data_IF_349775358948
#
_entry.id   IF_349775358948
#
_cell.length_a   1.000
_cell.length_b   1.000
_cell.length_c   1.000
_cell.angle_alpha   90.00
_cell.angle_beta   90.00
_cell.angle_gamma   90.00
#
_symmetry.space_group_name_H-M   'P 1'
#
loop_
_entity.id
_entity.type
_entity.pdbx_description
1 polymer ?
#
# COMPACT_ATOMS: atom_id res chain seq x y z
N UNK A 1 -61.30 -34.89 22.06
CA UNK A 1 -60.73 -34.25 21.79
C UNK A 1 -59.39 -33.26 22.08
N UNK A 2 -58.55 -33.80 21.45
CA UNK A 2 -57.32 -33.34 21.91
C UNK A 2 -56.61 -32.36 21.30
N UNK A 3 -56.27 -31.17 22.09
CA UNK A 3 -55.82 -30.07 21.69
C UNK A 3 -54.75 -29.44 20.73
N UNK A 4 -55.12 -29.07 19.57
CA UNK A 4 -53.69 -28.89 18.62
C UNK A 4 -52.57 -27.83 19.03
N UNK A 5 -51.20 -28.19 19.35
CA UNK A 5 -50.19 -27.69 19.78
C UNK A 5 -49.98 -26.83 18.79
N UNK A 6 -49.92 -25.17 19.52
CA UNK A 6 -49.35 -24.54 18.63
C UNK A 6 -48.03 -24.46 18.59
N UNK A 7 -47.43 -24.47 17.17
CA UNK A 7 -45.94 -23.98 17.40
C UNK A 7 -45.81 -22.73 16.81
N UNK A 8 -44.53 -22.24 17.87
CA UNK A 8 -44.31 -21.03 17.88
C UNK A 8 -43.70 -20.59 16.73
N UNK A 9 -43.54 -19.12 16.17
CA UNK A 9 -43.17 -18.91 14.94
C UNK A 9 -41.50 -19.08 14.52
N UNK A 10 -40.98 -19.53 13.58
CA UNK A 10 -39.43 -19.68 13.24
C UNK A 10 -38.58 -18.67 13.76
N UNK A 11 -37.91 -19.09 14.11
CA UNK A 11 -37.11 -17.18 15.18
C UNK A 11 -37.56 -16.98 16.36
N UNK A 12 -38.34 -16.99 17.00
CA UNK A 12 -38.78 -16.82 18.48
C UNK A 12 -37.91 -17.49 19.39
N UNK A 13 -36.78 -17.08 19.56
CA UNK A 13 -36.15 -17.54 20.71
C UNK A 13 -36.94 -17.73 21.89
N UNK A 14 -36.77 -18.71 22.62
CA UNK A 14 -37.63 -18.88 24.05
C UNK A 14 -37.78 -17.96 24.98
N UNK A 15 -38.57 -17.05 25.19
CA UNK A 15 -38.16 -16.24 26.33
C UNK A 15 -39.23 -16.72 27.88
N UNK A 16 -37.85 -16.49 29.17
CA UNK A 16 -38.78 -16.58 30.13
C UNK A 16 -38.95 -14.90 31.35
N UNK A 17 -39.69 -15.27 31.99
CA UNK A 17 -39.66 -13.91 32.86
C UNK A 17 -38.86 -13.72 34.07
N UNK A 18 -38.58 -12.84 34.45
CA UNK A 18 -37.64 -12.51 35.86
C UNK A 18 -38.50 -12.14 36.88
N UNK A 19 -38.22 -13.33 37.74
CA UNK A 19 -39.14 -13.35 38.33
C UNK A 19 -38.62 -12.07 40.10
N UNK A 20 -37.67 -11.20 39.68
CA UNK A 20 -37.55 -9.70 40.20
C UNK A 20 -37.83 -8.65 39.73
N UNK A 21 -38.44 -8.43 38.68
CA UNK A 21 -38.66 -7.32 37.89
C UNK A 21 -39.71 -7.85 36.90
N UNK A 22 -40.01 -8.91 36.55
CA UNK A 22 -41.47 -9.38 35.67
C UNK A 22 -40.96 -9.34 34.16
N UNK A 23 -40.00 -8.60 33.90
CA UNK A 23 -39.26 -8.50 32.11
C UNK A 23 -39.32 -9.87 31.96
N UNK A 24 -40.07 -9.96 30.46
CA UNK A 24 -39.87 -11.33 29.60
C UNK A 24 -38.41 -11.28 28.39
N UNK A 25 -37.31 -12.11 29.10
CA UNK A 25 -36.01 -12.17 28.55
C UNK A 25 -35.92 -13.82 28.21
N UNK A 26 -34.88 -13.26 26.77
CA UNK A 26 -34.43 -14.42 26.16
C UNK A 26 -34.04 -15.73 27.11
N UNK A 27 -34.59 -16.96 26.81
CA UNK A 27 -33.68 -18.12 27.69
C UNK A 27 -32.01 -17.95 27.63
N UNK A 28 -31.48 -17.57 26.82
CA UNK A 28 -30.43 -17.44 26.55
C UNK A 28 -29.64 -16.58 27.12
N UNK A 29 -30.66 -15.04 27.58
CA UNK A 29 -29.45 -14.26 28.35
C UNK A 29 -30.62 -14.18 29.63
N UNK A 30 -31.33 -14.76 30.29
CA UNK A 30 -31.97 -14.99 31.15
C UNK A 30 -30.92 -14.88 32.64
N UNK A 31 -29.94 -15.67 32.44
CA UNK A 31 -28.46 -15.79 33.82
C UNK A 31 -27.91 -14.68 33.97
N UNK A 32 -27.33 -13.62 32.58
CA UNK A 32 -26.90 -12.59 32.56
C UNK A 32 -27.66 -11.63 33.44
N UNK A 33 -29.18 -11.16 32.89
CA UNK A 33 -29.86 -10.13 33.87
C UNK A 33 -30.35 -10.70 34.59
N UNK A 34 -30.66 -11.90 35.25
CA UNK A 34 -30.76 -12.10 36.72
C UNK A 34 -29.61 -11.89 37.67
N UNK A 35 -28.36 -11.87 37.16
CA UNK A 35 -26.84 -11.09 38.09
C UNK A 35 -27.01 -9.81 37.78
N UNK A 36 -27.71 -8.52 36.38
CA UNK A 36 -27.48 -7.50 36.54
C UNK A 36 -28.84 -7.17 37.66
N UNK A 37 -29.83 -7.87 37.28
CA UNK A 37 -30.92 -7.40 38.14
C UNK A 37 -31.33 -7.35 39.65
N UNK A 38 -30.14 -8.45 40.19
CA UNK A 38 -29.87 -8.51 41.32
C UNK A 38 -28.73 -7.61 41.67
N UNK A 39 -28.24 -6.58 40.65
CA UNK A 39 -26.94 -5.42 41.47
C UNK A 39 -25.71 -5.88 41.06
N UNK A 40 -25.77 -7.56 40.40
CA UNK A 40 -24.62 -7.80 40.42
C UNK A 40 -23.63 -7.25 39.14
N UNK A 41 -22.38 -6.44 39.01
CA UNK A 41 -21.92 -6.24 38.41
C UNK A 41 -21.30 -6.83 37.24
N UNK A 42 -21.63 -7.11 36.24
CA UNK A 42 -20.79 -8.03 35.21
C UNK A 42 -19.66 -7.84 35.02
N UNK A 43 -18.74 -8.88 34.59
CA UNK A 43 -17.16 -8.74 34.17
C UNK A 43 -17.47 -7.61 32.60
N UNK A 44 -16.58 -6.92 33.08
CA UNK A 44 -16.37 -6.03 31.72
C UNK A 44 -16.05 -6.73 30.18
N UNK A 45 -16.66 -7.26 29.30
CA UNK A 45 -16.29 -7.53 28.41
C UNK A 45 -14.96 -6.79 27.25
N UNK A 46 -14.18 -8.31 26.56
CA UNK A 46 -13.02 -7.59 26.16
C UNK A 46 -12.96 -6.48 25.23
N UNK A 47 -14.44 -5.96 24.43
CA UNK A 47 -15.10 -4.79 23.99
C UNK A 47 -14.95 -3.67 24.56
N UNK A 48 -15.51 -3.56 26.10
CA UNK A 48 -15.66 -2.23 26.69
C UNK A 48 -14.05 -2.12 27.35
N UNK A 49 -13.33 -3.00 27.73
CA UNK A 49 -11.72 -2.71 27.92
C UNK A 49 -10.70 -2.32 26.84
N UNK A 50 -11.42 -2.84 25.76
CA UNK A 50 -10.48 -2.34 24.57
C UNK A 50 -10.90 -0.71 24.51
N UNK A 51 -12.44 -0.70 24.13
CA UNK A 51 -13.04 0.59 24.12
C UNK A 51 -11.86 1.55 24.98
N UNK A 52 -12.11 1.34 26.55
CA UNK A 52 -11.39 2.39 27.78
C UNK A 52 -10.04 2.52 27.47
N UNK A 53 -9.60 1.10 26.93
CA UNK A 53 -8.12 1.12 26.44
C UNK A 53 -7.30 2.29 25.29
N UNK A 54 -8.26 2.50 24.50
CA UNK A 54 -8.36 3.03 23.25
C UNK A 54 -8.73 4.53 23.49
N UNK A 55 -9.57 4.92 24.43
CA UNK A 55 -10.14 6.60 24.65
C UNK A 55 -9.08 7.20 25.72
N UNK A 56 -8.18 5.93 26.73
CA UNK A 56 -6.93 6.43 27.57
C UNK A 56 -5.88 6.79 26.76
N UNK A 57 -5.58 6.06 25.87
CA UNK A 57 -4.65 6.33 25.08
C UNK A 57 -4.84 7.35 23.90
N UNK A 58 -5.97 8.09 23.50
CA UNK A 58 -6.44 8.39 21.95
C UNK A 58 -5.34 9.36 21.76
N UNK A 59 -5.06 10.18 22.96
CA UNK A 59 -4.25 11.64 22.94
C UNK A 59 -3.48 11.34 22.67
N UNK A 60 -2.38 11.02 23.47
CA UNK A 60 -1.11 10.34 23.43
C UNK A 60 -0.67 10.10 21.76
N UNK A 61 -1.53 8.51 21.03
CA UNK A 61 -1.69 8.17 19.90
C UNK A 61 -1.62 9.44 18.96
N UNK A 62 -3.00 10.13 18.92
CA UNK A 62 -2.77 10.96 18.24
C UNK A 62 -1.96 12.19 18.15
N UNK A 63 -0.54 12.51 19.14
CA UNK A 63 0.43 13.33 19.80
C UNK A 63 1.47 12.48 18.68
N UNK A 64 1.42 11.07 19.02
CA UNK A 64 2.86 10.59 18.34
C UNK A 64 2.56 10.65 16.90
N UNK A 65 1.26 10.79 16.62
CA UNK A 65 1.30 10.88 15.03
C UNK A 65 1.35 11.39 14.67
N UNK A 66 1.71 13.02 15.57
CA UNK A 66 1.62 14.42 14.80
C UNK A 66 3.35 14.62 14.93
N UNK A 67 4.04 14.06 16.07
CA UNK A 67 5.20 14.17 16.18
C UNK A 67 6.23 13.50 15.38
N UNK A 68 5.73 12.27 15.01
CA UNK A 68 6.25 11.48 13.58
C UNK A 68 5.98 12.53 12.39
N UNK A 69 5.04 13.53 12.07
CA UNK A 69 4.92 13.86 11.08
C UNK A 69 5.77 14.80 11.01
N UNK A 70 5.89 15.54 12.48
CA UNK A 70 6.28 17.07 12.29
C UNK A 70 8.10 16.29 12.24
N UNK A 71 8.58 14.94 12.29
CA UNK A 71 9.85 14.15 12.52
C UNK A 71 10.40 14.79 11.11
N UNK A 72 9.18 13.82 10.11
CA UNK A 72 9.36 14.01 8.70
C UNK A 72 9.36 15.07 7.74
N UNK A 73 8.81 16.38 8.57
CA UNK A 73 9.00 18.09 8.23
C UNK A 73 9.93 18.66 8.36
N UNK A 74 10.43 18.07 9.38
CA UNK A 74 12.51 18.42 10.33
C UNK A 74 13.15 18.17 9.85
N UNK A 75 13.58 16.97 8.78
CA UNK A 75 14.75 16.77 8.36
C UNK A 75 15.20 17.22 7.25
N UNK A 76 14.74 18.55 6.66
CA UNK A 76 15.31 19.02 5.63
C UNK A 76 15.18 18.63 4.49
N UNK A 77 14.64 17.72 3.95
CA UNK A 77 14.50 16.86 2.65
C UNK A 77 13.25 16.94 2.13
N UNK A 78 12.53 17.68 0.91
CA UNK A 78 11.35 17.24 0.79
C UNK A 78 11.12 15.98 -0.03
N UNK A 79 11.77 14.86 0.71
CA UNK A 79 11.19 13.09 0.26
C UNK A 79 9.72 13.20 0.40
N UNK A 80 9.12 13.56 -0.66
CA UNK A 80 7.67 13.53 -0.87
C UNK A 80 7.57 12.00 -0.95
N UNK A 81 7.16 10.96 0.33
CA UNK A 81 6.93 9.47 0.16
C UNK A 81 6.79 8.98 -1.40
N UNK A 82 7.84 8.14 -1.63
CA UNK A 82 7.91 7.41 -2.96
C UNK A 82 6.40 6.79 -2.83
N UNK A 83 5.66 6.77 -3.71
CA UNK A 83 4.41 5.84 -3.74
C UNK A 83 4.82 4.66 -3.42
N UNK A 84 4.03 3.71 -2.80
CA UNK A 84 4.33 2.07 -3.01
C UNK A 84 3.38 1.62 -3.75
N UNK A 85 3.61 0.51 -4.61
CA UNK A 85 2.43 -0.01 -5.39
C UNK A 85 1.41 -0.81 -3.64
N UNK A 86 0.15 -1.41 -4.07
CA UNK A 86 -0.07 -2.50 -3.10
C UNK A 86 -0.92 -3.64 -3.44
N UNK A 87 -0.68 -5.05 -2.44
CA UNK A 87 -0.94 -5.88 -2.72
C UNK A 87 0.01 -6.58 -3.09
N UNK A 88 0.88 -6.76 -4.05
CA UNK A 88 2.22 -7.51 -4.17
C UNK A 88 3.53 -7.68 -3.72
N UNK A 89 3.37 -7.12 -2.06
CA UNK A 89 4.50 -7.37 -1.46
C UNK A 89 5.01 -9.22 -1.17
N UNK A 90 5.79 -9.05 -1.26
CA UNK A 90 6.14 -10.77 -1.56
C UNK A 90 6.22 -11.61 -2.90
N UNK A 91 5.99 -10.86 -3.71
CA UNK A 91 5.06 -11.22 -5.09
C UNK A 91 6.71 -11.62 -5.96
N UNK A 92 6.75 -12.55 -6.54
CA UNK A 92 7.87 -12.45 -7.78
C UNK A 92 7.93 -11.59 -8.61
N UNK A 93 6.84 -10.57 -8.98
CA UNK A 93 7.00 -9.34 -9.73
C UNK A 93 6.87 -8.04 -9.12
N UNK A 94 7.39 -8.03 -7.32
CA UNK A 94 6.99 -6.95 -6.71
C UNK A 94 7.60 -5.81 -7.37
N UNK A 95 8.85 -5.88 -7.79
CA UNK A 95 9.99 -5.20 -8.14
C UNK A 95 9.89 -4.69 -9.10
N UNK A 96 9.33 -5.34 -10.34
CA UNK A 96 8.71 -4.82 -11.82
C UNK A 96 7.62 -3.37 -11.47
N UNK A 97 6.58 -3.87 -10.62
CA UNK A 97 5.83 -2.96 -10.07
C UNK A 97 5.70 -1.79 -9.88
N UNK A 98 7.11 -1.55 -9.04
CA UNK A 98 7.79 -0.42 -8.93
C UNK A 98 8.13 0.45 -10.07
N UNK A 99 8.21 0.03 -11.47
CA UNK A 99 8.82 0.62 -12.83
C UNK A 99 7.32 0.76 -13.54
N UNK A 100 6.67 1.78 -13.10
CA UNK A 100 5.26 1.54 -14.32
C UNK A 100 5.34 1.05 -15.51
N UNK A 101 6.15 2.31 -16.38
CA UNK A 101 6.54 1.68 -17.67
C UNK A 101 7.14 0.94 -18.13
N UNK A 102 7.88 0.02 -17.44
CA UNK A 102 8.65 -1.59 -17.73
C UNK A 102 7.22 -2.42 -17.05
N UNK A 103 6.41 -2.20 -17.00
CA UNK A 103 5.36 -2.76 -15.88
C UNK A 103 4.31 -3.24 -17.14
N UNK A 104 3.97 -1.78 -17.50
CA UNK A 104 2.96 -1.77 -19.12
C UNK A 104 3.45 -2.37 -20.31
N UNK A 105 4.73 -2.46 -20.17
CA UNK A 105 5.39 -3.01 -21.34
C UNK A 105 5.47 -4.20 -21.54
N UNK A 106 5.64 -5.29 -20.12
CA UNK A 106 5.63 -6.21 -19.67
C UNK A 106 4.15 -7.13 -20.16
N UNK A 107 3.37 -6.29 -19.47
CA UNK A 107 2.23 -7.03 -19.88
C UNK A 107 0.75 -5.89 -20.90
N UNK A 108 1.48 -5.31 -22.07
CA UNK A 108 1.15 -4.50 -22.84
C UNK A 108 1.21 -5.39 -24.22
N UNK A 109 2.08 -6.56 -24.21
CA UNK A 109 1.69 -7.48 -25.43
C UNK A 109 1.40 -9.00 -25.21
N UNK A 110 0.50 -9.06 -23.80
CA UNK A 110 0.11 -10.23 -23.26
C UNK A 110 -1.56 -10.04 -23.30
N UNK A 111 -1.95 -11.43 -24.09
CA UNK A 111 -3.29 -11.38 -24.05
C UNK A 111 -3.88 -11.83 -22.68
N UNK A 112 -5.17 -11.73 -22.29
CA UNK A 112 -5.56 -12.69 -21.13
C UNK A 112 -4.82 -14.01 -20.49
N UNK A 113 -5.50 -14.47 -21.63
CA UNK A 113 -5.12 -15.90 -21.63
C UNK A 113 -3.69 -16.80 -21.72
N UNK A 114 -2.65 -15.77 -22.47
CA UNK A 114 -1.46 -15.52 -22.71
C UNK A 114 -1.00 -15.16 -21.17
N UNK A 115 -1.19 -14.58 -20.09
CA UNK A 115 -0.57 -14.21 -19.06
C UNK A 115 0.03 -15.43 -18.66
N UNK A 116 1.29 -15.73 -17.75
CA UNK A 116 1.81 -17.01 -17.10
C UNK A 116 1.98 -18.00 -18.43
N UNK A 117 1.94 -17.57 -19.44
CA UNK A 117 2.20 -19.43 -20.77
C UNK A 117 3.61 -18.93 -20.60
N UNK A 118 3.93 -20.23 -21.47
CA UNK A 118 5.20 -20.26 -21.73
C UNK A 118 6.03 -19.17 -22.49
N UNK A 119 5.34 -18.98 -23.67
CA UNK A 119 5.22 -17.78 -24.37
C UNK A 119 5.63 -16.13 -23.87
N UNK A 120 4.64 -15.95 -22.90
CA UNK A 120 4.80 -14.70 -22.27
C UNK A 120 6.09 -14.88 -21.03
N UNK A 121 6.44 -15.86 -20.58
CA UNK A 121 7.42 -16.08 -19.52
C UNK A 121 8.49 -15.99 -20.88
N UNK A 122 9.09 -16.45 -21.83
CA UNK A 122 10.02 -16.38 -22.47
C UNK A 122 10.31 -15.08 -22.88
N UNK A 123 8.89 -14.46 -23.56
CA UNK A 123 9.41 -12.97 -23.85
C UNK A 123 9.79 -12.01 -23.11
N UNK A 124 9.11 -12.03 -21.88
CA UNK A 124 10.33 -11.07 -20.69
C UNK A 124 11.56 -11.72 -20.00
N UNK A 125 11.65 -12.71 -20.40
CA UNK A 125 13.05 -13.58 -20.08
C UNK A 125 13.87 -12.98 -21.02
N UNK A 126 13.82 -12.54 -22.22
CA UNK A 126 14.50 -11.83 -23.33
C UNK A 126 15.32 -10.68 -22.84
N UNK A 127 14.22 -9.84 -22.13
CA UNK A 127 14.97 -8.82 -21.32
C UNK A 127 15.80 -8.40 -20.63
N UNK A 128 16.17 -10.28 -20.08
CA UNK A 128 17.18 -10.14 -18.97
C UNK A 128 18.81 -10.22 -19.81
N UNK A 129 18.47 -10.69 -21.37
CA UNK A 129 19.70 -10.41 -22.23
C UNK A 129 20.34 -9.52 -22.87
N UNK A 130 21.60 -9.03 -22.49
CA UNK A 130 22.00 -7.73 -22.79
C UNK A 130 21.87 -7.51 -24.22
N UNK A 131 22.18 -8.24 -25.27
CA UNK A 131 22.29 -8.89 -26.62
C UNK A 131 20.73 -8.32 -27.34
N UNK A 132 19.70 -8.40 -26.44
CA UNK A 132 18.27 -8.26 -26.34
C UNK A 132 17.70 -7.20 -25.93
N UNK A 133 18.62 -6.17 -25.52
CA UNK A 133 17.48 -5.31 -25.20
C UNK A 133 16.95 -4.06 -25.59
N UNK A 134 17.68 -4.55 -27.01
CA UNK A 134 16.04 -3.64 -28.07
C UNK A 134 14.98 -4.54 -27.91
N UNK A 135 14.53 -4.94 -27.55
CA UNK A 135 13.31 -5.37 -27.10
C UNK A 135 12.28 -4.67 -26.23
N UNK A 136 13.63 -4.08 -25.19
CA UNK A 136 13.05 -3.16 -24.06
C UNK A 136 12.46 -1.41 -24.30
N UNK A 137 11.74 -0.60 -23.73
CA UNK A 137 11.24 0.95 -24.17
C UNK A 137 12.86 1.30 -24.39
N UNK A 138 12.83 2.46 -25.23
CA UNK A 138 13.46 2.79 -25.45
C UNK A 138 14.71 3.47 -24.13
N UNK A 139 13.92 3.84 -23.22
CA UNK A 139 14.36 4.65 -21.81
C UNK A 139 15.25 3.58 -21.02
N UNK A 140 14.95 2.32 -21.66
CA UNK A 140 15.27 1.13 -20.48
C UNK A 140 16.66 0.29 -21.40
N UNK A 141 16.88 1.17 -22.32
CA UNK A 141 17.77 0.51 -23.29
C UNK A 141 19.35 0.88 -22.81
N UNK A 142 19.72 1.85 -21.94
CA UNK A 142 20.68 2.40 -21.55
C UNK A 142 20.99 1.48 -20.15
N UNK A 143 22.41 1.58 -20.06
CA UNK A 143 23.47 0.87 -18.96
C UNK A 143 22.90 1.05 -17.51
N UNK A 144 22.43 2.39 -16.63
CA UNK A 144 21.91 2.26 -15.92
C UNK A 144 21.08 1.90 -15.71
N UNK A 145 19.74 2.14 -16.05
CA UNK A 145 18.38 1.37 -15.98
C UNK A 145 18.07 0.00 -16.60
N UNK A 146 19.62 -0.65 -17.32
CA UNK A 146 19.20 -1.91 -17.15
C UNK A 146 19.56 -3.21 -16.03
N UNK A 147 20.10 -2.55 -14.73
CA UNK A 147 20.79 -3.11 -14.05
C UNK A 147 18.70 -3.26 -13.26
N UNK A 148 18.48 -1.96 -13.03
CA UNK A 148 16.93 -2.44 -12.62
C UNK A 148 15.48 -3.24 -12.86
N UNK A 149 16.42 -3.28 -14.53
CA UNK A 149 15.27 -4.53 -15.47
C UNK A 149 15.99 -6.05 -14.65
N UNK A 150 17.21 -6.35 -14.71
CA UNK A 150 17.46 -7.34 -14.09
C UNK A 150 17.10 -7.82 -12.23
N UNK A 151 17.37 -6.48 -11.64
CA UNK A 151 16.23 -6.85 -10.46
C UNK A 151 14.97 -6.95 -10.59
N UNK A 152 14.14 -6.39 -11.42
CA UNK A 152 12.56 -6.56 -11.44
C UNK A 152 12.17 -7.89 -12.03
N UNK A 153 13.57 -8.54 -12.71
CA UNK A 153 13.03 -9.87 -13.78
C UNK A 153 13.80 -10.65 -12.89
N UNK A 154 14.69 -10.65 -11.75
CA UNK A 154 15.46 -11.63 -11.28
C UNK A 154 14.64 -12.68 -10.56
N UNK A 155 13.75 -12.90 -10.19
CA UNK A 155 12.45 -14.11 -9.56
C UNK A 155 11.96 -14.69 -10.73
N UNK A 156 11.80 -14.14 -11.84
CA UNK A 156 10.80 -14.58 -12.94
C UNK A 156 11.32 -15.80 -13.27
N UNK A 157 12.44 -16.51 -13.34
CA UNK A 157 13.02 -17.84 -13.68
C UNK A 157 11.96 -19.04 -12.98
N UNK A 158 12.45 -18.59 -11.63
CA UNK A 158 12.04 -19.65 -10.66
C UNK A 158 10.33 -19.07 -10.47
N UNK A 159 9.49 -18.29 -10.95
CA UNK A 159 8.23 -17.96 -11.04
C UNK A 159 7.75 -18.69 -12.23
N UNK A 160 8.40 -18.79 -13.36
CA UNK A 160 7.95 -19.87 -14.30
C UNK A 160 7.39 -21.20 -14.37
N UNK A 161 9.00 -21.82 -13.51
CA UNK A 161 8.85 -22.89 -13.01
C UNK A 161 8.15 -23.50 -11.98
N UNK A 162 7.56 -22.02 -11.22
CA UNK A 162 6.70 -22.56 -10.00
C UNK A 162 5.14 -22.78 -10.86
N UNK A 163 4.50 -21.57 -12.12
CA UNK A 163 3.65 -21.85 -12.56
C UNK A 163 3.51 -22.98 -13.71
N UNK A 164 4.50 -23.59 -13.69
CA UNK A 164 4.84 -24.74 -15.22
C UNK A 164 4.21 -25.93 -14.21
N UNK A 165 4.71 -25.85 -13.18
CA UNK A 165 4.43 -26.78 -12.08
C UNK A 165 2.94 -26.83 -11.38
N UNK A 166 2.74 -26.21 -11.11
CA UNK A 166 1.07 -25.43 -10.71
C UNK A 166 -0.17 -25.85 -11.57
N UNK A 167 -1.11 -26.21 -10.16
CA UNK A 167 -2.66 -26.84 -10.78
C UNK A 167 -2.97 -25.82 -11.87
N UNK A 168 -4.06 -26.26 -12.78
CA UNK A 168 -4.54 -25.37 -13.50
C UNK A 168 -5.41 -23.81 -12.59
N UNK A 169 -6.22 -24.25 -11.60
CA UNK A 169 -6.43 -23.49 -10.55
C UNK A 169 -5.66 -22.56 -10.29
N UNK A 170 -4.63 -23.23 -9.49
CA UNK A 170 -3.84 -22.24 -8.90
C UNK A 170 -3.18 -20.95 -10.11
N UNK A 171 -2.77 -21.88 -11.50
CA UNK A 171 -2.97 -20.50 -12.56
C UNK A 171 -3.78 -19.88 -12.94
N UNK A 172 -5.05 -19.86 -12.57
CA UNK A 172 -5.79 -19.54 -12.75
C UNK A 172 -6.04 -18.18 -11.69
N UNK A 173 -5.85 -18.55 -10.47
CA UNK A 173 -6.44 -17.45 -9.53
C UNK A 173 -5.19 -16.59 -9.84
N UNK A 174 -3.73 -16.44 -9.98
CA UNK A 174 -2.65 -15.84 -10.28
C UNK A 174 -2.98 -14.77 -11.15
N UNK A 175 -3.55 -15.47 -12.24
CA UNK A 175 -3.62 -14.43 -13.73
C UNK A 175 -4.83 -13.53 -12.88
N UNK A 176 -5.72 -14.11 -12.37
CA UNK A 176 -6.97 -13.02 -11.50
C UNK A 176 -6.16 -11.74 -10.93
N UNK A 177 -4.99 -12.67 -10.09
CA UNK A 177 -4.41 -11.57 -9.11
C UNK A 177 -3.53 -10.53 -10.14
N UNK A 178 -2.89 -11.35 -10.93
CA UNK A 178 -2.35 -9.98 -11.46
C UNK A 178 -2.93 -9.46 -12.38
N UNK A 179 -4.23 -9.62 -12.59
CA UNK A 179 -4.92 -9.09 -13.67
C UNK A 179 -5.68 -7.86 -13.06
N UNK A 180 -6.04 -8.06 -11.91
CA UNK A 180 -6.62 -6.80 -10.83
C UNK A 180 -5.36 -5.89 -10.58
N UNK A 181 -4.13 -6.34 -10.15
CA UNK A 181 -3.32 -5.69 -9.77
C UNK A 181 -2.97 -4.67 -10.76
N UNK A 182 -2.87 -5.02 -12.44
CA UNK A 182 -2.58 -4.29 -13.54
C UNK A 182 -3.76 -3.32 -13.77
N UNK A 183 -4.78 -3.96 -13.50
CA UNK A 183 -6.24 -2.70 -13.33
C UNK A 183 -5.59 -1.58 -12.40
N UNK A 184 -5.65 -1.88 -10.57
CA UNK A 184 -4.63 -1.03 -9.94
C UNK A 184 -3.49 -0.29 -9.57
N UNK A 185 -2.81 -0.61 -10.98
CA UNK A 185 -1.55 0.05 -11.53
C UNK A 185 -2.05 1.12 -12.79
N UNK A 186 -2.80 1.04 -13.85
CA UNK A 186 -2.97 1.60 -14.77
C UNK A 186 -3.62 2.81 -13.46
N UNK A 187 -4.81 2.73 -13.52
CA UNK A 187 -6.00 3.26 -12.95
C UNK A 187 -5.38 4.54 -11.29
N UNK A 188 -4.93 3.69 -10.40
CA UNK A 188 -4.73 4.41 -9.05
C UNK A 188 -3.54 4.67 -8.68
N UNK A 189 -2.55 3.83 -9.52
CA UNK A 189 -0.92 3.69 -8.98
C UNK A 189 -0.36 5.05 -9.77
N UNK A 190 -0.57 4.56 -11.24
CA UNK A 190 0.26 5.70 -12.00
C UNK A 190 -0.44 6.79 -12.08
N UNK A 191 -1.62 7.65 -12.01
CA UNK A 191 -1.39 9.24 -11.29
C UNK A 191 -1.28 9.14 -10.18
N UNK A 192 -0.99 8.73 -9.23
CA UNK A 192 -0.19 8.58 -7.78
C UNK A 192 1.32 8.71 -7.95
N UNK A 193 1.78 8.49 -8.95
CA UNK A 193 3.12 8.24 -9.00
C UNK A 193 3.48 9.33 -9.89
N UNK A 194 2.74 9.73 -10.86
CA UNK A 194 2.86 10.62 -11.88
C UNK A 194 2.76 12.36 -11.47
N UNK A 195 1.57 11.86 -10.17
CA UNK A 195 1.69 13.28 -9.58
C UNK A 195 2.88 13.80 -8.37
N UNK A 196 3.35 12.85 -7.71
CA UNK A 196 4.65 12.55 -6.49
C UNK A 196 5.78 12.42 -7.82
N UNK A 197 5.71 12.27 -8.78
CA UNK A 197 6.96 12.53 -9.62
C UNK A 197 6.97 14.42 -10.05
N UNK A 198 5.99 14.58 -10.74
CA UNK A 198 5.95 16.33 -10.61
C UNK A 198 6.28 17.01 -9.71
N UNK A 199 5.76 16.53 -8.76
CA UNK A 199 5.67 17.55 -7.74
C UNK A 199 7.59 17.78 -6.90
N UNK A 200 8.30 16.45 -6.90
CA UNK A 200 9.89 15.99 -6.77
C UNK A 200 10.08 16.99 -7.99
N UNK A 201 9.71 16.91 -8.81
CA UNK A 201 10.35 18.09 -10.07
C UNK A 201 10.23 19.13 -9.97
N UNK A 202 8.85 20.08 -9.34
CA UNK A 202 8.68 21.42 -8.69
C UNK A 202 9.30 21.90 -7.84
N UNK A 203 9.57 21.52 -7.13
CA UNK A 203 10.57 21.07 -6.12
C UNK A 203 12.21 21.31 -6.21
N UNK A 204 12.23 20.28 -6.95
CA UNK A 204 14.15 20.32 -7.55
C UNK A 204 14.12 21.57 -8.40
N UNK A 205 13.23 21.97 -9.38
CA UNK A 205 13.06 23.19 -10.28
C UNK A 205 13.15 24.41 -9.17
N UNK A 206 11.87 24.44 -8.32
CA UNK A 206 12.22 25.59 -7.66
C UNK A 206 13.36 25.78 -6.94
N UNK A 207 14.14 24.97 -5.87
CA UNK A 207 15.45 25.13 -5.80
C UNK A 207 16.71 25.09 -6.83
N UNK A 208 16.78 24.83 -7.71
CA UNK A 208 17.40 25.12 -8.95
C UNK A 208 17.59 26.56 -9.14
N UNK A 209 16.13 27.07 -8.64
CA UNK A 209 15.94 28.51 -9.36
C UNK A 209 16.44 29.43 -7.84
N UNK A 210 16.44 29.04 -6.87
CA UNK A 210 16.67 29.79 -5.85
C UNK A 210 18.12 29.53 -5.64
N UNK A 211 19.11 28.51 -6.13
CA UNK A 211 20.54 28.47 -6.14
C UNK A 211 21.29 29.76 -7.67
N UNK A 212 20.30 29.68 -8.55
CA UNK A 212 20.70 30.64 -9.77
C UNK A 212 20.51 32.26 -9.16
N UNK A 213 19.13 32.58 -8.46
CA UNK A 213 19.24 33.42 -7.94
C UNK A 213 20.48 34.03 -6.58
N UNK A 214 20.42 33.27 -5.99
CA UNK A 214 22.16 33.18 -5.04
C UNK A 214 23.09 33.46 -5.90
N UNK A 215 23.34 32.99 -6.91
CA UNK A 215 24.63 32.78 -7.78
C UNK A 215 24.48 34.11 -8.33
N UNK A 216 23.56 34.46 -9.29
CA UNK A 216 23.15 35.88 -9.61
C UNK A 216 23.85 37.06 -8.74
N UNK A 217 23.22 36.79 -7.51
CA UNK A 217 23.78 38.24 -6.27
C UNK A 217 25.19 38.05 -6.45
N UNK A 218 26.16 36.74 -6.12
CA UNK A 218 27.23 36.55 -6.04
C UNK A 218 27.97 36.96 -7.66
N UNK A 219 27.26 37.06 -8.90
CA UNK A 219 28.19 38.20 -9.82
C UNK A 219 28.07 39.39 -9.73
N UNK A 220 27.22 39.79 -9.46
CA UNK A 220 27.50 41.28 -9.43
C UNK A 220 28.64 42.02 -8.08
N UNK A 221 29.34 40.95 -7.37
CA UNK A 221 30.43 40.95 -6.37
C UNK A 221 31.48 41.54 -7.29
N UNK A 222 32.27 42.87 -7.01
CA UNK A 222 33.59 42.83 -7.58
C UNK A 222 34.62 41.79 -7.12
N UNK A 223 35.39 41.58 -8.44
CA UNK A 223 36.94 41.20 -8.28
C UNK A 223 37.88 41.05 -6.73
N UNK A 224 37.52 40.31 -5.74
CA UNK A 224 38.58 40.28 -4.82
C UNK A 224 39.22 39.29 -4.49
N UNK A 225 40.70 40.14 -4.51
CA UNK A 225 42.34 39.08 -4.74
C UNK A 225 42.28 38.46 -3.62
N UNK A 226 41.69 39.13 -2.28
CA UNK A 226 41.69 38.06 -0.96
C UNK A 226 40.45 37.83 -0.15
N UNK A 227 40.59 37.19 0.76
CA UNK A 227 39.11 37.05 1.74
C UNK A 227 39.29 37.90 2.68
N UNK A 228 40.16 38.69 2.93
CA UNK A 228 39.97 40.17 3.85
C UNK A 228 39.55 41.11 2.95
N UNK A 229 39.77 41.41 2.16
CA UNK A 229 39.02 41.78 0.96
C UNK A 229 37.34 41.87 0.92
N UNK A 230 37.14 40.95 0.35
CA UNK A 230 35.58 40.35 0.63
C UNK A 230 35.02 40.91 1.76
N UNK A 231 35.54 40.75 3.23
CA UNK A 231 34.80 40.94 4.37
C UNK A 231 34.29 42.79 4.45
N UNK A 232 35.46 43.31 3.83
CA UNK A 232 35.49 44.67 3.76
C UNK A 232 34.34 45.60 2.47
N UNK A 233 34.30 44.79 1.82
CA UNK A 233 33.31 45.15 0.75
C UNK A 233 31.77 45.00 0.93
N UNK A 234 31.63 43.61 1.38
CA UNK A 234 30.15 43.02 1.81
C UNK A 234 30.41 42.14 3.28
#
# INVERSE_FOLDING_TARGET
>A
MTAKRTKAPYGSAPKKTCKKCDRKISCTNISKHIKVCKGIKLPKTRSEIRKKSWEKNRTKRVGFQRDQRALREADGAPALPQPKPKGMSGHPLEVLCLHPGLFEHAFAKAEKHELLSKKWFHSLLLFLRPDKSHHLPQEWQNAQNYTAVRESFKLLPQYKEDMEEASTRTVYEERVRIEKYRLYIQTKFKQRFNNWEAKCKEIRDAKISEAKEGLVMFAEYADCVSFDDFKVIY
#
